data_IF_871715407260
#
_entry.id   IF_871715407260
#
_cell.length_a   1.000
_cell.length_b   1.000
_cell.length_c   1.000
_cell.angle_alpha   90.00
_cell.angle_beta   90.00
_cell.angle_gamma   90.00
#
_symmetry.space_group_name_H-M   'P 1'
#
loop_
_entity.id
_entity.type
_entity.pdbx_description
1 polymer ?
#
# COMPACT_ATOMS: atom_id res chain seq x y z
N UNK A 1 -14.28 5.26 26.97
CA UNK A 1 -14.49 4.25 26.33
C UNK A 1 -13.12 4.06 25.37
N UNK A 2 -11.94 3.34 25.49
CA UNK A 2 -11.37 3.60 24.35
C UNK A 2 -11.32 1.47 23.36
N UNK A 3 -11.87 1.99 22.12
CA UNK A 3 -11.74 0.78 21.48
C UNK A 3 -10.53 0.48 20.30
N UNK A 4 -10.14 -0.13 19.84
CA UNK A 4 -9.33 -0.83 19.23
C UNK A 4 -10.39 -1.71 17.91
N UNK A 5 -10.14 -1.39 16.50
CA UNK A 5 -11.01 -1.92 15.78
C UNK A 5 -9.85 -1.98 14.54
N UNK A 6 -9.96 -3.68 14.33
CA UNK A 6 -9.22 -4.30 12.74
C UNK A 6 -10.08 -4.42 11.86
N UNK A 7 -9.46 -3.09 11.30
CA UNK A 7 -10.36 -3.06 9.63
C UNK A 7 -8.99 -2.54 8.59
N UNK A 8 -9.84 -2.44 7.43
CA UNK A 8 -9.29 -1.97 6.17
C UNK A 8 -9.54 -0.34 6.73
N UNK A 9 -8.65 0.98 6.63
CA UNK A 9 -8.17 2.39 7.07
C UNK A 9 -9.71 2.81 6.55
N UNK A 10 -10.08 2.38 4.92
CA UNK A 10 -11.43 2.67 4.23
C UNK A 10 -12.76 2.43 4.36
N UNK A 11 -12.19 1.47 5.88
CA UNK A 11 -14.38 0.64 5.78
C UNK A 11 -13.82 0.77 7.39
N UNK A 12 -13.98 1.77 8.41
CA UNK A 12 -13.87 2.28 9.66
C UNK A 12 -15.33 2.74 10.02
N UNK A 13 -15.75 1.91 11.13
CA UNK A 13 -17.56 2.08 10.77
C UNK A 13 -17.60 3.49 11.79
N UNK A 14 -17.37 4.81 11.40
CA UNK A 14 -17.21 5.87 12.28
C UNK A 14 -18.22 6.49 11.38
N UNK A 15 -19.11 7.72 12.20
CA UNK A 15 -19.67 8.35 10.84
C UNK A 15 -18.80 9.75 10.36
N UNK A 16 -19.05 10.53 9.77
CA UNK A 16 -18.85 11.53 8.84
C UNK A 16 -18.75 12.67 9.89
N UNK A 17 -17.47 13.52 9.71
CA UNK A 17 -17.59 14.62 10.69
C UNK A 17 -17.41 14.51 12.25
N UNK A 18 -17.01 13.27 12.58
CA UNK A 18 -16.97 12.56 14.24
C UNK A 18 -15.52 12.92 14.85
N UNK A 19 -14.62 12.73 14.41
CA UNK A 19 -13.29 12.82 14.44
C UNK A 19 -12.84 13.95 14.63
N UNK A 20 -11.98 14.52 15.66
CA UNK A 20 -11.42 15.99 16.16
C UNK A 20 -9.73 15.73 15.46
N UNK A 21 -9.03 14.63 15.39
CA UNK A 21 -7.92 14.77 15.15
C UNK A 21 -7.55 13.44 14.14
N UNK A 22 -6.77 13.29 13.45
CA UNK A 22 -6.57 11.82 12.78
C UNK A 22 -4.75 11.92 12.72
N UNK A 23 -4.22 11.46 13.20
CA UNK A 23 -2.60 11.13 13.71
C UNK A 23 -2.52 9.30 12.19
N UNK A 24 -1.43 9.31 11.58
CA UNK A 24 -1.62 8.34 10.86
C UNK A 24 -0.08 8.43 9.98
N UNK A 25 0.88 7.51 9.81
CA UNK A 25 1.87 6.84 9.87
C UNK A 25 1.68 5.72 8.30
N UNK A 26 1.28 6.61 7.08
CA UNK A 26 0.99 5.10 5.81
C UNK A 26 2.24 4.25 5.80
N UNK A 27 1.45 3.02 4.97
CA UNK A 27 2.72 2.43 4.45
C UNK A 27 3.66 3.15 3.47
N UNK A 28 5.11 3.01 3.86
CA UNK A 28 6.24 3.58 3.29
C UNK A 28 6.45 3.08 1.96
N UNK A 29 6.72 3.98 0.80
CA UNK A 29 6.16 3.38 -0.57
C UNK A 29 7.60 2.78 -1.07
N UNK A 30 7.35 1.25 -1.58
CA UNK A 30 8.52 0.24 -1.70
C UNK A 30 8.82 -0.36 -0.55
N UNK A 31 8.68 -0.35 0.43
CA UNK A 31 8.88 -0.67 1.97
C UNK A 31 8.46 -2.06 2.27
N UNK A 32 6.93 -2.23 2.21
CA UNK A 32 6.64 -3.40 2.89
C UNK A 32 5.42 -3.53 2.84
N UNK A 33 4.98 -5.21 2.52
CA UNK A 33 3.72 -5.32 2.37
C UNK A 33 3.33 -6.21 4.03
N UNK A 34 2.41 -5.49 4.64
CA UNK A 34 1.99 -6.35 5.63
C UNK A 34 1.04 -7.46 5.83
N UNK A 35 0.93 -8.45 6.91
CA UNK A 35 0.48 -9.71 6.59
C UNK A 35 -1.47 -9.23 6.62
N UNK A 36 -2.11 -10.04 5.48
CA UNK A 36 -3.84 -10.10 6.11
C UNK A 36 -3.71 -10.10 4.59
N UNK A 37 -5.03 -9.14 4.07
CA UNK A 37 -6.05 -8.76 2.66
C UNK A 37 -5.58 -7.33 2.91
N UNK A 38 -4.57 -7.35 1.84
CA UNK A 38 -4.22 -5.53 1.50
C UNK A 38 -4.68 -4.94 0.56
N UNK A 39 -4.54 -5.69 -0.76
CA UNK A 39 -5.11 -5.47 -1.96
C UNK A 39 -6.07 -4.67 -1.75
N UNK A 40 -5.78 -3.03 -2.38
CA UNK A 40 -7.26 -2.04 -2.37
C UNK A 40 -7.06 -2.17 -4.34
N UNK A 41 -8.56 -1.93 -4.40
CA UNK A 41 -8.85 -1.24 -5.85
C UNK A 41 -8.79 0.25 -5.79
N UNK A 42 -8.23 0.95 -6.46
CA UNK A 42 -7.86 2.38 -7.50
C UNK A 42 -8.54 2.78 -8.16
N UNK A 43 -9.43 3.76 -8.27
CA UNK A 43 -9.88 4.39 -9.40
C UNK A 43 -10.62 3.56 -10.41
N UNK A 44 -11.00 3.80 -11.70
CA UNK A 44 -11.96 2.81 -12.32
C UNK A 44 -13.49 3.64 -12.25
N UNK A 45 -14.31 2.71 -13.08
CA UNK A 45 -15.56 3.14 -13.09
C UNK A 45 -16.08 1.77 -12.01
N UNK A 46 -16.84 2.65 -11.19
CA UNK A 46 -17.54 1.58 -9.93
C UNK A 46 -18.49 0.19 -10.47
N UNK A 47 -19.23 0.65 -12.17
CA UNK A 47 -20.02 -0.24 -12.52
C UNK A 47 -18.62 -1.10 -13.25
N UNK A 48 -17.87 -1.48 -13.54
CA UNK A 48 -16.87 -2.26 -13.95
C UNK A 48 -17.01 -3.65 -13.21
N UNK A 49 -17.08 -4.69 -13.57
CA UNK A 49 -16.80 -5.85 -13.34
C UNK A 49 -15.66 -6.24 -13.20
N UNK A 50 -14.13 -5.78 -13.77
CA UNK A 50 -13.08 -6.28 -13.58
C UNK A 50 -12.47 -6.74 -14.45
N UNK A 51 -11.44 -6.96 -15.31
CA UNK A 51 -10.50 -7.98 -15.52
C UNK A 51 -9.26 -7.32 -15.32
N UNK A 52 -8.72 -7.96 -14.25
CA UNK A 52 -7.81 -8.05 -13.70
C UNK A 52 -6.19 -8.41 -14.83
N UNK A 53 -5.23 -8.02 -14.94
CA UNK A 53 -4.18 -8.22 -15.69
C UNK A 53 -3.34 -7.94 -14.62
N UNK A 54 -2.88 -9.23 -14.11
CA UNK A 54 -1.51 -9.12 -13.32
C UNK A 54 -0.18 -8.90 -13.67
N UNK A 55 0.27 -8.30 -12.99
CA UNK A 55 2.02 -8.00 -13.06
C UNK A 55 2.72 -7.98 -11.89
N UNK A 56 4.09 -8.22 -11.93
CA UNK A 56 4.64 -8.65 -10.94
C UNK A 56 6.42 -7.87 -11.14
N UNK A 57 6.44 -6.93 -10.14
CA UNK A 57 7.35 -6.04 -9.93
C UNK A 57 8.95 -6.51 -9.53
N UNK A 58 9.88 -6.53 -10.13
CA UNK A 58 11.10 -6.75 -8.95
C UNK A 58 11.80 -5.73 -8.21
N UNK A 59 10.90 -5.37 -6.89
CA UNK A 59 10.82 -4.45 -6.18
C UNK A 59 12.25 -4.79 -4.91
N UNK A 60 13.47 -3.86 -5.07
CA UNK A 60 14.26 -3.90 -4.39
C UNK A 60 13.81 -3.33 -2.19
N UNK A 61 13.32 -4.69 -2.58
CA UNK A 61 12.22 -4.43 -0.85
C UNK A 61 13.10 -4.28 0.48
N UNK A 62 12.90 -3.35 1.05
CA UNK A 62 13.64 -3.11 2.75
C UNK A 62 12.68 -3.60 3.61
N UNK A 63 12.53 -5.01 3.12
CA UNK A 63 11.53 -6.15 3.91
C UNK A 63 12.05 -7.25 4.78
N UNK A 64 13.49 -6.96 4.97
CA UNK A 64 13.92 -8.61 6.30
C UNK A 64 14.42 -7.43 7.32
N UNK A 65 13.98 -8.24 8.25
CA UNK A 65 14.14 -8.48 9.90
C UNK A 65 16.18 -8.36 9.99
N UNK A 66 16.53 -8.60 8.62
CA UNK A 66 18.01 -9.09 8.63
C UNK A 66 18.75 -7.74 8.56
N UNK A 67 18.00 -6.49 8.44
CA UNK A 67 18.41 -4.87 8.44
C UNK A 67 18.34 -3.78 9.27
N UNK A 68 18.25 -3.95 10.65
CA UNK A 68 18.86 -3.34 11.67
C UNK A 68 20.64 -3.29 11.17
N UNK A 69 21.26 -3.15 10.44
CA UNK A 69 22.62 -3.24 10.51
C UNK A 69 22.90 -1.38 10.29
N UNK A 70 22.65 -0.86 10.80
CA UNK A 70 23.49 0.43 10.83
C UNK A 70 25.11 0.37 10.68
N UNK A 71 25.55 0.28 9.27
CA UNK A 71 26.73 0.19 8.90
C UNK A 71 26.99 -0.89 7.95
N UNK A 72 26.19 -1.83 7.59
CA UNK A 72 26.20 -2.71 6.13
C UNK A 72 26.07 -2.69 4.94
N UNK A 73 26.77 -2.27 4.50
CA UNK A 73 26.48 -2.24 2.67
C UNK A 73 25.94 -3.48 2.15
N UNK A 74 25.82 -3.10 0.62
CA UNK A 74 25.14 -3.89 -0.25
C UNK A 74 26.36 -5.77 -0.61
N UNK A 75 27.29 -4.67 -0.67
CA UNK A 75 28.23 -5.81 -1.04
C UNK A 75 29.18 -6.56 0.36
N UNK A 76 29.01 -6.35 1.15
CA UNK A 76 29.30 -7.22 2.49
C UNK A 76 28.15 -8.00 2.90
N UNK A 77 26.81 -7.74 2.69
CA UNK A 77 25.86 -8.97 3.24
C UNK A 77 24.77 -8.87 2.36
N UNK A 78 25.31 -9.64 0.99
CA UNK A 78 23.94 -9.76 -0.15
C UNK A 78 22.70 -10.52 -0.02
N UNK A 79 23.21 -11.34 0.63
CA UNK A 79 21.73 -11.83 1.70
C UNK A 79 21.02 -11.67 2.69
N UNK A 80 21.30 -10.86 3.30
CA UNK A 80 20.30 -9.21 3.45
C UNK A 80 19.54 -8.65 3.02
N UNK A 81 19.39 -8.74 1.49
CA UNK A 81 19.18 -8.25 0.27
C UNK A 81 17.85 -9.46 0.38
N UNK A 82 16.77 -8.81 0.10
CA UNK A 82 15.62 -10.07 -0.70
C UNK A 82 14.84 -8.97 -1.67
N UNK A 83 14.59 -9.30 -2.76
CA UNK A 83 13.71 -8.42 -3.83
C UNK A 83 12.25 -8.85 -3.16
N UNK A 84 11.62 -8.43 -2.81
CA UNK A 84 10.06 -8.53 -2.82
C UNK A 84 9.40 -8.27 -4.20
N UNK A 85 8.43 -9.59 -4.23
CA UNK A 85 7.68 -9.12 -5.32
C UNK A 85 6.85 -7.97 -5.33
N UNK A 86 6.52 -7.08 -5.85
CA UNK A 86 5.42 -6.66 -5.59
C UNK A 86 4.50 -6.89 -7.12
N UNK A 87 3.03 -7.70 -6.38
CA UNK A 87 2.27 -8.13 -7.11
C UNK A 87 1.22 -7.42 -7.31
N UNK A 88 0.06 -6.94 -8.27
CA UNK A 88 -0.83 -5.91 -8.47
C UNK A 88 -1.34 -5.81 -9.61
N UNK A 89 -2.62 -5.65 -9.88
CA UNK A 89 -3.47 -5.75 -11.33
C UNK A 89 -3.68 -4.49 -11.78
N UNK A 90 -3.86 -4.29 -12.87
CA UNK A 90 -4.45 -3.22 -13.79
C UNK A 90 -5.75 -3.72 -14.47
N UNK A 91 -6.96 -2.98 -14.34
CA UNK A 91 -7.94 -3.40 -15.43
C UNK A 91 -8.20 -3.35 -16.19
N UNK A 92 -8.50 -3.88 -17.28
CA UNK A 92 -7.81 -3.59 -18.41
C UNK A 92 -9.43 -3.03 -18.97
N UNK A 93 -10.53 -3.19 -18.92
CA UNK A 93 -11.70 -2.30 -18.96
C UNK A 93 -12.03 -0.83 -18.54
N UNK A 94 -11.30 -0.58 -17.50
CA UNK A 94 -11.40 0.33 -16.85
C UNK A 94 -9.89 1.33 -16.00
N UNK A 95 -9.01 0.57 -16.14
CA UNK A 95 -7.65 1.44 -15.93
C UNK A 95 -7.52 1.27 -14.40
N UNK A 96 -8.60 0.48 -13.80
CA UNK A 96 -8.27 0.70 -11.82
C UNK A 96 -7.10 -0.12 -11.74
N UNK A 97 -6.70 0.46 -10.78
CA UNK A 97 -5.21 -0.32 -10.09
C UNK A 97 -6.00 -1.52 -8.84
N UNK A 98 -5.08 -2.63 -8.50
CA UNK A 98 -5.22 -3.61 -7.89
C UNK A 98 -3.86 -3.62 -7.32
N UNK A 99 -3.90 -3.13 -6.17
CA UNK A 99 -2.59 -3.97 -5.10
C UNK A 99 -2.53 -2.87 -3.88
N UNK A 100 -1.40 -3.83 -3.06
CA UNK A 100 -0.92 -2.42 -1.68
C UNK A 100 -0.43 -1.42 -1.46
N UNK A 101 -1.63 -0.70 -0.98
CA UNK A 101 -1.04 0.73 -0.67
C UNK A 101 0.64 0.95 -0.29
N UNK A 102 0.87 1.67 -0.61
CA UNK A 102 2.70 1.81 -0.72
C UNK A 102 3.68 0.50 -1.38
N UNK A 103 2.81 -0.05 -2.56
CA UNK A 103 3.22 -0.87 -3.22
C UNK A 103 2.94 -0.64 -4.92
N UNK A 104 3.15 0.71 -5.28
CA UNK A 104 2.54 1.18 -6.13
C UNK A 104 3.56 1.25 -7.20
N UNK A 105 3.89 0.91 -8.66
CA UNK A 105 4.38 0.80 -9.42
C UNK A 105 5.31 2.13 -9.37
N UNK A 106 5.01 3.18 -9.40
CA UNK A 106 5.17 4.70 -9.38
C UNK A 106 4.88 5.01 -8.17
N UNK A 107 6.20 6.26 -7.70
CA UNK A 107 5.99 7.08 -6.50
C UNK A 107 4.46 8.26 -6.57
N UNK A 108 4.42 9.20 -7.93
CA UNK A 108 3.14 9.67 -8.42
C UNK A 108 2.28 8.98 -8.32
N UNK A 109 1.93 7.30 -8.64
CA UNK A 109 0.52 6.96 -8.05
C UNK A 109 0.54 6.70 -6.75
N UNK A 110 1.87 6.45 -6.05
CA UNK A 110 1.04 6.34 -4.43
C UNK A 110 1.21 7.63 -4.07
N UNK A 111 1.96 8.69 -4.48
CA UNK A 111 1.12 10.17 -4.11
C UNK A 111 0.03 10.42 -4.56
N UNK A 112 -0.69 10.08 -5.53
CA UNK A 112 -2.26 9.79 -5.98
C UNK A 112 -3.00 8.95 -4.65
N UNK A 113 -2.59 8.07 -4.61
CA UNK A 113 -3.44 7.36 -3.49
C UNK A 113 -3.30 7.59 -2.24
N UNK A 114 -2.34 8.33 -1.66
CA UNK A 114 -2.28 8.79 -0.48
C UNK A 114 -3.00 10.46 -0.75
N UNK A 115 -3.08 10.89 -1.55
CA UNK A 115 -4.04 12.29 -2.02
C UNK A 115 -5.80 12.14 -1.86
N UNK A 116 -5.92 10.90 -2.19
CA UNK A 116 -7.38 10.16 -2.17
C UNK A 116 -7.71 9.85 -0.67
N UNK A 117 -6.91 9.33 0.08
CA UNK A 117 -6.98 8.99 1.24
C UNK A 117 -6.87 10.56 2.05
N UNK A 118 -6.37 11.69 1.99
CA UNK A 118 -6.17 12.37 2.56
C UNK A 118 -7.32 13.28 2.66
N UNK A 119 -8.14 13.41 0.63
CA UNK A 119 -8.90 13.74 0.74
C UNK A 119 -10.56 14.01 1.59
N UNK A 120 -9.97 12.49 1.96
CA UNK A 120 -11.49 11.91 3.14
C UNK A 120 -11.80 12.13 4.46
N UNK A 121 -10.45 13.09 4.63
CA UNK A 121 -9.94 13.55 6.39
C UNK A 121 -10.49 14.51 6.56
N UNK A 122 -11.49 15.08 7.07
CA UNK A 122 -12.17 16.09 7.31
C UNK A 122 -11.89 16.71 9.11
#
# INVERSE_FOLDING_TARGET
>A
MLGIVKADGMKIPLGDESVQMVCTSPPYWGLRKYAGEQELVWGGREDCEHNWEQKTDNAEGYTGRKRWQHGATREENPAGWSTAIREHGTCQFCGAWRGAYGLEPTVEMYVQHTVEILREIR
#
